data_IF_558199250131
#
_entry.id   IF_558199250131
#
_cell.length_a   1.000
_cell.length_b   1.000
_cell.length_c   1.000
_cell.angle_alpha   90.00
_cell.angle_beta   90.00
_cell.angle_gamma   90.00
#
_symmetry.space_group_name_H-M   'P 1'
#
loop_
_entity.id
_entity.type
_entity.pdbx_description
1 polymer ?
#
# COMPACT_ATOMS: atom_id res chain seq x y z
N UNK A 1 -3.95 -4.06 3.31
CA UNK A 1 -5.33 -4.69 3.39
C UNK A 1 -5.95 -3.33 3.55
N UNK A 2 -7.12 -3.33 3.19
CA UNK A 2 -8.57 -1.94 3.05
C UNK A 2 -8.41 -2.59 4.48
N UNK A 3 -8.99 -1.81 5.43
CA UNK A 3 -9.51 -1.49 6.49
C UNK A 3 -11.23 -1.89 6.04
N UNK A 4 -11.83 -2.75 6.61
CA UNK A 4 -12.90 -3.21 7.07
C UNK A 4 -13.17 -2.81 8.37
N UNK A 5 -12.97 -2.08 8.97
CA UNK A 5 -12.73 -1.49 10.46
C UNK A 5 -12.77 -0.13 10.46
N UNK A 6 -13.46 0.61 11.27
CA UNK A 6 -13.56 2.22 10.81
C UNK A 6 -12.33 3.01 11.60
N UNK A 7 -11.24 2.55 12.45
CA UNK A 7 -10.01 2.85 13.25
C UNK A 7 -8.80 2.41 11.95
N UNK A 8 -8.84 1.78 11.62
CA UNK A 8 -7.90 1.10 10.00
C UNK A 8 -8.18 2.08 8.58
N UNK A 9 -9.67 2.01 9.06
CA UNK A 9 -9.31 3.35 7.93
C UNK A 9 -9.30 4.90 8.25
N UNK A 10 -9.51 5.24 9.53
CA UNK A 10 -8.52 6.25 9.91
C UNK A 10 -7.12 6.23 9.78
N UNK A 11 -6.57 5.16 10.61
CA UNK A 11 -4.87 4.78 9.80
C UNK A 11 -4.60 5.20 8.22
N UNK A 12 -5.55 4.75 8.04
CA UNK A 12 -4.81 4.83 6.11
C UNK A 12 -5.30 5.74 5.57
N UNK A 13 -5.90 6.86 5.71
CA UNK A 13 -6.20 8.21 6.05
C UNK A 13 -4.69 8.60 6.14
N UNK A 14 -5.01 8.63 7.56
CA UNK A 14 -3.26 9.74 8.29
C UNK A 14 -2.14 8.85 7.40
N UNK A 15 -1.89 7.48 7.26
CA UNK A 15 -0.71 7.21 6.70
C UNK A 15 -0.18 7.74 5.39
N UNK A 16 -1.67 8.33 4.56
CA UNK A 16 -1.54 8.77 2.85
C UNK A 16 -1.23 10.16 3.33
N UNK A 17 -1.41 10.44 3.71
CA UNK A 17 -0.95 12.33 4.39
C UNK A 17 0.62 12.93 4.91
N UNK A 18 1.17 11.62 5.70
CA UNK A 18 2.52 11.53 6.49
C UNK A 18 3.46 11.02 4.78
N UNK A 19 4.17 11.99 4.66
CA UNK A 19 5.19 11.34 3.59
C UNK A 19 6.32 10.23 3.62
N UNK A 20 6.45 10.52 4.73
CA UNK A 20 7.83 9.75 4.96
C UNK A 20 7.26 8.23 5.71
N UNK A 21 5.95 8.34 5.72
CA UNK A 21 5.31 6.85 5.96
C UNK A 21 4.98 6.39 4.55
N UNK A 22 4.18 7.51 4.32
CA UNK A 22 3.65 6.99 2.84
C UNK A 22 4.34 6.13 1.98
N UNK A 23 5.66 7.03 1.29
CA UNK A 23 6.38 6.33 0.91
C UNK A 23 6.96 4.98 0.86
N UNK A 24 7.13 4.55 1.99
CA UNK A 24 7.11 3.37 2.35
C UNK A 24 6.26 2.27 2.44
N UNK A 25 5.28 2.94 2.38
CA UNK A 25 3.82 1.99 2.54
C UNK A 25 3.38 0.88 1.02
N UNK A 26 3.10 -0.40 1.47
CA UNK A 26 2.75 -1.18 0.82
C UNK A 26 1.06 -1.09 0.69
N UNK A 27 0.67 -0.99 -0.51
CA UNK A 27 -0.94 -1.07 0.12
C UNK A 27 -1.51 -1.92 -0.78
N UNK A 28 -2.48 -3.07 0.15
CA UNK A 28 -3.05 -3.64 -0.73
C UNK A 28 -4.28 -3.35 -1.34
N UNK A 29 -4.69 -3.70 -2.34
CA UNK A 29 -6.29 -3.05 -2.48
C UNK A 29 -6.78 -4.42 -3.09
N UNK A 30 -8.29 -4.99 -2.87
CA UNK A 30 -9.13 -6.11 -3.88
C UNK A 30 -9.34 -5.99 -4.81
N UNK A 31 -8.87 -6.39 -5.99
CA UNK A 31 -9.58 -6.59 -7.43
C UNK A 31 -10.96 -6.26 -7.50
N UNK A 32 -11.58 -7.25 -6.26
CA UNK A 32 -12.96 -7.30 -5.94
C UNK A 32 -13.63 -5.93 -6.42
N UNK A 33 -13.68 -4.63 -5.92
CA UNK A 33 -13.64 -3.41 -4.97
C UNK A 33 -13.73 -2.72 -6.99
N UNK A 34 -13.33 -3.20 -7.73
CA UNK A 34 -13.24 -2.57 -9.52
C UNK A 34 -14.71 -1.53 -9.27
N UNK A 35 -16.00 -2.23 -9.04
CA UNK A 35 -17.22 -1.29 -9.56
C UNK A 35 -17.62 -0.32 -8.47
N UNK A 36 -16.83 -0.30 -7.35
CA UNK A 36 -17.89 0.70 -5.99
C UNK A 36 -16.93 1.94 -6.17
N UNK A 37 -17.11 3.55 -6.73
CA UNK A 37 -16.54 4.74 -6.39
C UNK A 37 -16.66 4.59 -4.82
N UNK A 38 -15.78 4.14 -3.91
CA UNK A 38 -15.80 4.21 -2.42
C UNK A 38 -14.82 5.50 -2.50
N UNK A 39 -15.22 6.27 -0.90
CA UNK A 39 -14.58 7.07 -0.90
C UNK A 39 -12.85 6.63 -0.44
N UNK A 40 -12.56 5.53 -0.11
CA UNK A 40 -11.10 5.05 -0.08
C UNK A 40 -10.22 5.35 -2.06
N UNK A 41 -10.79 4.78 -2.69
CA UNK A 41 -10.28 4.77 -3.85
C UNK A 41 -10.54 6.60 -4.59
N UNK A 42 -11.01 7.30 -4.08
CA UNK A 42 -11.42 8.90 -4.24
C UNK A 42 -10.21 9.47 -4.08
N UNK A 43 -9.65 9.59 -2.71
CA UNK A 43 -8.80 10.50 -1.67
C UNK A 43 -7.44 9.37 -1.01
N UNK A 44 -7.98 8.59 -0.19
CA UNK A 44 -6.57 7.83 0.22
C UNK A 44 -5.76 7.15 -0.68
N UNK A 45 -6.50 6.02 -1.67
CA UNK A 45 -5.44 5.51 -2.50
C UNK A 45 -4.92 6.36 -3.91
N UNK A 46 -6.06 7.50 -4.12
CA UNK A 46 -4.83 8.56 -5.07
C UNK A 46 -3.89 9.58 -4.31
N UNK A 47 -4.09 9.34 -2.74
CA UNK A 47 -2.74 10.10 -2.22
C UNK A 47 -1.43 9.75 -2.17
N UNK A 48 -1.91 8.02 -1.70
CA UNK A 48 -0.50 6.90 -1.80
C UNK A 48 0.04 6.89 -3.12
N UNK A 49 -0.67 6.96 -4.43
CA UNK A 49 -0.52 6.94 -5.66
C UNK A 49 0.38 8.20 -5.93
N UNK A 50 0.09 9.26 -5.05
CA UNK A 50 0.70 10.71 -5.76
C UNK A 50 1.79 10.67 -5.24
N UNK A 51 2.35 10.03 -3.91
CA UNK A 51 3.10 9.85 -3.21
C UNK A 51 4.19 8.97 -3.03
N UNK A 52 4.31 8.21 -4.54
CA UNK A 52 5.48 7.03 -4.59
C UNK A 52 5.18 5.81 -3.80
N UNK A 53 3.95 5.86 -3.14
CA UNK A 53 4.12 4.31 -2.36
C UNK A 53 3.45 2.97 -3.20
N UNK A 54 3.48 2.02 -2.76
CA UNK A 54 3.55 0.95 -3.75
C UNK A 54 1.76 0.66 -3.24
N UNK A 55 1.41 0.73 -4.36
CA UNK A 55 -0.41 -0.05 -4.26
C UNK A 55 -0.41 -1.04 -5.34
N UNK A 56 -1.05 -2.39 -4.79
CA UNK A 56 -1.00 -3.55 -5.42
C UNK A 56 -2.38 -3.83 -4.92
N UNK A 57 -3.16 -4.24 -6.60
CA UNK A 57 -3.74 -4.89 -6.59
C UNK A 57 -4.39 -6.32 -6.53
N UNK A 58 -4.91 -7.15 -5.76
CA UNK A 58 -4.85 -8.22 -5.60
C UNK A 58 -5.80 -9.36 -5.37
N UNK A 59 -6.28 -10.18 -5.62
CA UNK A 59 -7.08 -11.06 -5.61
C UNK A 59 -6.78 -11.81 -4.00
N UNK A 60 -7.80 -11.77 -3.10
CA UNK A 60 -7.52 -12.48 -2.20
C UNK A 60 -7.78 -13.89 -1.95
N UNK A 61 -8.71 -14.51 -2.99
CA UNK A 61 -8.62 -15.82 -3.42
C UNK A 61 -7.34 -16.47 -3.73
N UNK A 62 -6.34 -16.20 -4.32
CA UNK A 62 -4.89 -16.58 -4.93
C UNK A 62 -4.04 -16.45 -4.17
N UNK A 63 -4.27 -16.53 -2.63
CA UNK A 63 -3.18 -16.27 -1.04
C UNK A 63 -1.88 -16.17 -1.76
N UNK A 64 -1.36 -17.66 -2.52
CA UNK A 64 0.31 -17.47 -2.16
C UNK A 64 0.63 -16.20 -3.50
N UNK A 65 0.30 -16.13 -4.06
CA UNK A 65 0.41 -15.33 -5.38
C UNK A 65 0.62 -13.86 -4.82
N UNK A 66 -0.35 -13.81 -3.91
CA UNK A 66 -0.44 -12.15 -3.16
C UNK A 66 0.99 -12.48 -2.07
N UNK A 67 1.25 -13.27 -1.73
CA UNK A 67 2.15 -13.61 -0.66
C UNK A 67 3.64 -13.10 -1.43
N UNK A 68 3.84 -13.85 -2.42
CA UNK A 68 5.08 -13.49 -3.21
C UNK A 68 5.19 -12.51 -3.86
N UNK A 69 4.47 -11.87 -4.08
CA UNK A 69 4.30 -10.52 -5.15
C UNK A 69 4.10 -9.36 -3.83
N UNK A 70 3.55 -9.49 -2.50
CA UNK A 70 3.78 -8.92 -1.03
C UNK A 70 5.65 -8.98 -0.63
N UNK A 71 5.65 -10.50 -0.52
CA UNK A 71 7.67 -10.21 -0.30
C UNK A 71 8.63 -10.21 -1.08
N UNK A 72 8.29 -9.83 -2.50
CA UNK A 72 9.21 -9.01 -3.56
C UNK A 72 9.37 -8.04 -3.16
N UNK A 73 8.50 -7.15 -2.94
CA UNK A 73 8.20 -5.84 -2.95
C UNK A 73 8.83 -5.27 -1.62
N UNK A 74 8.49 -5.97 -0.18
CA UNK A 74 9.25 -6.04 0.95
C UNK A 74 10.49 -6.06 0.72
N UNK A 75 11.53 -7.12 -0.04
CA UNK A 75 12.91 -7.07 -0.40
C UNK A 75 13.14 -5.76 -1.21
N UNK A 76 12.59 -5.49 -1.65
CA UNK A 76 12.89 -4.68 -2.82
C UNK A 76 12.83 -3.22 -1.49
N UNK A 77 12.23 -2.89 -0.99
CA UNK A 77 12.12 -2.20 -0.23
C UNK A 77 13.44 -1.90 1.24
N UNK A 78 13.48 -3.35 1.52
CA UNK A 78 14.85 -3.65 2.04
C UNK A 78 15.99 -3.29 1.95
N UNK A 79 16.18 -3.33 -0.01
CA UNK A 79 17.68 -3.49 -0.65
C UNK A 79 17.36 -2.09 -0.66
N UNK A 80 16.43 -1.06 -1.32
CA UNK A 80 16.61 0.39 -1.30
C UNK A 80 17.13 1.21 -0.25
N UNK A 81 16.51 0.20 1.21
CA UNK A 81 17.06 1.21 2.71
C UNK A 81 18.41 0.79 2.89
N UNK A 82 18.76 -1.00 2.46
CA UNK A 82 20.59 -0.92 2.84
C UNK A 82 21.04 -0.16 1.98
N UNK A 83 21.16 0.53 0.68
CA UNK A 83 21.67 1.15 -0.59
C UNK A 83 21.95 2.70 0.06
N UNK A 84 20.87 2.90 0.71
CA UNK A 84 20.36 4.45 1.45
C UNK A 84 21.59 4.49 2.66
N UNK A 85 21.62 3.60 3.36
CA UNK A 85 22.65 3.69 4.83
C UNK A 85 23.97 3.40 4.19
N UNK A 86 24.54 3.21 3.23
CA UNK A 86 25.88 2.49 2.49
C UNK A 86 26.39 4.39 2.08
N UNK A 87 25.44 4.98 2.22
CA UNK A 87 25.74 6.18 1.09
C UNK A 87 25.90 7.42 2.09
N UNK A 88 25.67 7.35 3.33
CA UNK A 88 25.73 8.04 4.18
C UNK A 88 26.97 7.46 4.91
#
# INVERSE_FOLDING_TARGET
IIPDSPGSFAEFGLFALEPNICAKSVVLLDKSEKKINTFLRQGPAKAYGIRKATVMRVDYGEREEVWNRVEKELQRHKAAKMGSRRRR
#
